data_IF_470312658294
#
_entry.id   IF_470312658294
#
_cell.length_a   1.000
_cell.length_b   1.000
_cell.length_c   1.000
_cell.angle_alpha   90.00
_cell.angle_beta   90.00
_cell.angle_gamma   90.00
#
_symmetry.space_group_name_H-M   'P 1'
#
loop_
_entity.id
_entity.type
_entity.pdbx_description
1 polymer ?
#
# COMPACT_ATOMS: atom_id res chain seq x y z
N UNK A 1 14.03 -30.94 -9.18
CA UNK A 1 13.18 -30.67 -10.59
C UNK A 1 11.89 -31.36 -9.54
N UNK A 2 11.54 -31.32 -8.73
CA UNK A 2 9.95 -31.81 -8.27
C UNK A 2 9.32 -30.54 -7.24
N UNK A 3 10.49 -29.45 -6.74
CA UNK A 3 10.04 -28.67 -5.53
C UNK A 3 9.27 -27.47 -6.38
N UNK A 4 9.43 -26.94 -7.52
CA UNK A 4 8.52 -25.84 -8.11
C UNK A 4 7.40 -25.55 -8.80
N UNK A 5 7.01 -26.88 -9.22
CA UNK A 5 5.82 -27.46 -9.66
C UNK A 5 5.35 -27.35 -8.29
N UNK A 6 5.10 -27.70 -6.85
CA UNK A 6 4.82 -27.76 -5.66
C UNK A 6 4.24 -26.62 -5.20
N UNK A 7 5.04 -25.73 -5.36
CA UNK A 7 4.72 -24.36 -4.74
C UNK A 7 3.99 -23.45 -5.57
N UNK A 8 4.36 -23.62 -6.87
CA UNK A 8 3.42 -22.99 -7.46
C UNK A 8 2.01 -23.57 -7.95
N UNK A 9 1.69 -24.73 -7.61
CA UNK A 9 0.43 -24.98 -7.37
C UNK A 9 -0.17 -24.88 -5.85
N UNK A 10 0.62 -24.74 -5.30
CA UNK A 10 0.13 -24.56 -3.70
C UNK A 10 -0.35 -22.54 -4.01
N UNK A 11 0.70 -22.28 -4.11
CA UNK A 11 0.18 -20.59 -4.65
C UNK A 11 -1.24 -20.35 -5.06
N UNK A 12 -1.48 -21.08 -6.38
CA UNK A 12 -2.67 -21.68 -6.87
C UNK A 12 -3.74 -21.40 -6.08
N UNK A 13 -3.78 -22.70 -5.71
CA UNK A 13 -4.84 -22.97 -4.67
C UNK A 13 -5.07 -22.19 -3.38
N UNK A 14 -3.86 -21.37 -3.08
CA UNK A 14 -4.39 -20.33 -2.21
C UNK A 14 -5.28 -18.83 -2.78
N UNK A 15 -4.61 -18.69 -4.36
CA UNK A 15 -5.41 -17.62 -4.50
C UNK A 15 -6.79 -18.39 -4.68
N UNK A 16 -7.01 -18.93 -5.09
CA UNK A 16 -8.27 -19.85 -5.47
C UNK A 16 -9.28 -19.65 -4.04
N UNK A 17 -8.76 -20.00 -2.99
CA UNK A 17 -9.62 -19.97 -1.46
C UNK A 17 -9.19 -18.41 -1.32
N UNK A 18 -8.80 -17.29 -0.89
CA UNK A 18 -8.63 -16.00 -1.12
C UNK A 18 -9.55 -15.52 -2.14
N UNK A 19 -9.59 -15.44 -3.14
CA UNK A 19 -10.36 -15.36 -4.34
C UNK A 19 -11.66 -15.55 -3.71
N UNK A 20 -12.42 -16.28 -3.27
CA UNK A 20 -13.57 -17.26 -3.17
C UNK A 20 -13.89 -16.87 -1.95
N UNK A 21 -13.04 -16.14 -0.81
CA UNK A 21 -13.30 -15.47 0.36
C UNK A 21 -13.62 -14.38 0.79
N UNK A 22 -12.95 -13.36 -0.16
CA UNK A 22 -13.02 -12.24 -0.61
C UNK A 22 -14.12 -11.22 -1.17
N UNK A 23 -14.55 -12.89 -2.35
CA UNK A 23 -15.78 -12.36 -3.07
C UNK A 23 -17.49 -12.34 -1.96
N UNK A 24 -17.13 -13.24 -0.74
CA UNK A 24 -18.33 -13.14 -0.23
C UNK A 24 -18.19 -12.21 1.40
N UNK A 25 -17.33 -12.41 1.76
CA UNK A 25 -17.42 -11.37 2.94
C UNK A 25 -16.01 -10.17 2.69
N UNK A 26 -15.96 -8.88 3.92
CA UNK A 26 -15.53 -7.82 4.65
C UNK A 26 -14.11 -8.70 4.77
N UNK A 27 -13.00 -8.64 4.09
CA UNK A 27 -11.60 -9.10 4.58
C UNK A 27 -11.22 -7.92 5.42
N UNK A 28 -10.37 -8.08 6.41
CA UNK A 28 -9.20 -7.76 7.02
C UNK A 28 -8.23 -7.20 6.11
N UNK A 29 -7.35 -6.11 6.29
CA UNK A 29 -5.82 -5.82 5.92
C UNK A 29 -5.07 -6.51 5.77
N UNK A 30 -4.92 -7.34 7.07
CA UNK A 30 -4.01 -8.55 7.24
C UNK A 30 -4.16 -9.45 5.74
N UNK A 31 -6.10 -10.12 5.81
CA UNK A 31 -5.98 -10.83 4.28
C UNK A 31 -5.33 -10.69 2.94
N UNK A 32 -6.26 -9.16 2.79
CA UNK A 32 -5.86 -8.63 1.63
C UNK A 32 -4.12 -8.95 1.24
N UNK A 33 -3.89 -8.16 2.55
CA UNK A 33 -1.88 -8.14 2.49
C UNK A 33 -1.63 -9.72 1.39
N UNK A 34 -2.09 -10.39 2.81
CA UNK A 34 -1.54 -11.60 2.14
C UNK A 34 -1.54 -12.66 0.84
N UNK A 35 -2.76 -11.77 0.72
CA UNK A 35 -3.51 -12.28 -1.01
C UNK A 35 -2.54 -11.18 -2.23
N UNK A 36 -2.12 -10.11 -1.44
CA UNK A 36 -1.26 -9.31 -2.20
C UNK A 36 0.36 -10.06 -2.68
N UNK A 37 0.31 -10.33 -1.45
CA UNK A 37 1.86 -11.30 -1.79
C UNK A 37 2.06 -12.24 -2.35
N UNK A 38 0.51 -13.27 -2.44
CA UNK A 38 0.86 -14.20 -3.28
C UNK A 38 0.78 -13.90 -5.00
N UNK A 39 0.26 -12.29 -5.25
CA UNK A 39 0.17 -11.91 -6.76
C UNK A 39 1.36 -10.71 -6.77
N UNK A 40 2.45 -10.87 -5.79
CA UNK A 40 3.66 -9.65 -6.04
C UNK A 40 4.38 -9.91 -6.97
N UNK A 41 4.39 -9.13 -7.81
CA UNK A 41 5.17 -9.22 -9.43
C UNK A 41 6.55 -9.37 -9.01
N UNK A 42 7.50 -10.49 -9.39
CA UNK A 42 8.56 -11.02 -9.40
C UNK A 42 9.54 -9.84 -10.46
N UNK A 43 10.40 -9.62 -9.92
CA UNK A 43 11.59 -8.80 -11.44
C UNK A 43 12.11 -8.89 -12.12
N UNK A 44 11.65 -10.03 -12.86
CA UNK A 44 12.49 -10.68 -13.98
C UNK A 44 11.52 -10.59 -15.31
N UNK A 45 10.07 -10.54 -15.41
CA UNK A 45 9.22 -10.58 -16.40
C UNK A 45 7.35 -10.45 -15.95
N UNK A 46 7.12 -9.40 -15.21
CA UNK A 46 6.05 -9.14 -14.75
C UNK A 46 5.22 -8.46 -15.57
N UNK A 47 3.90 -8.56 -16.26
CA UNK A 47 2.54 -7.93 -16.81
C UNK A 47 2.64 -7.05 -16.08
N UNK A 48 1.90 -5.74 -17.12
CA UNK A 48 1.39 -5.04 -16.74
C UNK A 48 0.14 -5.04 -15.27
N UNK A 49 -0.84 -6.27 -16.21
CA UNK A 49 -1.89 -6.52 -15.50
C UNK A 49 -1.57 -7.05 -14.23
N UNK A 50 -0.29 -7.92 -13.92
CA UNK A 50 0.03 -8.55 -12.75
C UNK A 50 0.23 -7.50 -11.59
N UNK A 51 0.62 -6.34 -12.04
CA UNK A 51 1.10 -4.90 -10.97
C UNK A 51 -0.35 -4.38 -11.53
N UNK A 52 -1.21 -4.21 -11.84
CA UNK A 52 -2.56 -3.63 -11.57
C UNK A 52 -3.28 -4.64 -10.74
N UNK A 53 -3.35 -5.76 -10.57
CA UNK A 53 -3.91 -7.11 -9.75
C UNK A 53 -2.98 -6.74 -7.84
N UNK A 54 -1.91 -6.67 -7.92
CA UNK A 54 -1.32 -6.38 -6.93
C UNK A 54 -1.37 -5.06 -6.16
N UNK A 55 -1.45 -4.20 -6.98
CA UNK A 55 -1.97 -2.87 -6.78
C UNK A 55 -3.07 -2.88 -6.17
N UNK A 56 -4.41 -3.21 -6.78
CA UNK A 56 -5.50 -3.51 -6.37
C UNK A 56 -5.73 -3.80 -5.28
N UNK A 57 -4.87 -5.22 -4.66
CA UNK A 57 -4.99 -5.47 -3.51
C UNK A 57 -4.62 -4.67 -2.59
N UNK A 58 -3.31 -3.97 -2.33
CA UNK A 58 -2.88 -3.46 -1.85
C UNK A 58 -3.90 -2.36 -1.30
N UNK A 59 -4.59 -1.76 -2.39
CA UNK A 59 -5.79 -0.15 -2.41
C UNK A 59 -6.86 -1.35 -1.14
N UNK A 60 -7.46 -2.33 -1.44
CA UNK A 60 -8.26 -3.38 -0.32
C UNK A 60 -7.72 -2.95 0.63
N UNK A 61 -6.27 -3.54 0.83
CA UNK A 61 -5.70 -3.59 2.35
C UNK A 61 -5.81 -2.44 3.21
N UNK A 62 -5.44 -1.49 2.25
CA UNK A 62 -5.59 -0.30 2.92
C UNK A 62 -6.51 0.46 3.60
N UNK A 63 -7.23 0.34 2.28
CA UNK A 63 -9.05 1.18 2.62
C UNK A 63 -9.49 -0.10 3.95
N UNK A 64 -9.10 -1.29 3.83
CA UNK A 64 -9.80 -1.91 5.08
C UNK A 64 -9.44 -1.34 6.62
N UNK A 65 -8.09 -1.19 6.53
CA UNK A 65 -8.36 -0.35 7.50
C UNK A 65 -8.04 1.65 7.79
N UNK A 66 -7.64 2.15 6.89
CA UNK A 66 -8.10 3.46 6.49
C UNK A 66 -9.43 4.01 6.82
N UNK A 67 -10.48 3.02 6.05
CA UNK A 67 -11.74 3.38 6.44
C UNK A 67 -12.55 3.16 7.87
N UNK A 68 -11.23 2.46 8.76
CA UNK A 68 -11.72 2.00 9.98
C UNK A 68 -11.56 3.28 11.04
N UNK A 69 -12.59 3.58 11.58
CA UNK A 69 -12.27 5.01 12.57
C UNK A 69 -11.30 5.17 13.83
N UNK A 70 -10.77 5.91 13.54
CA UNK A 70 -9.57 5.83 14.07
C UNK A 70 -8.34 5.69 14.46
N UNK A 71 -8.06 5.40 13.15
CA UNK A 71 -6.45 4.88 12.58
C UNK A 71 -5.54 5.32 13.07
N UNK A 72 -5.91 6.83 13.70
CA UNK A 72 -4.53 7.63 14.04
C UNK A 72 -4.84 8.13 15.63
N UNK A 73 -4.86 7.31 16.03
CA UNK A 73 -5.14 7.42 17.62
C UNK A 73 -4.00 6.71 18.14
N UNK A 74 -4.19 5.33 17.79
CA UNK A 74 -2.71 4.45 18.53
C UNK A 74 -1.83 4.35 17.35
N UNK A 75 -0.38 4.90 17.92
CA UNK A 75 1.17 4.79 17.01
C UNK A 75 0.95 3.64 16.21
N UNK A 76 1.01 2.27 16.89
CA UNK A 76 1.06 1.37 15.71
C UNK A 76 -0.18 0.88 14.91
N UNK A 77 -0.96 1.14 15.08
CA UNK A 77 -1.91 1.40 13.85
C UNK A 77 -2.04 2.73 12.89
N UNK A 78 -1.64 3.68 13.30
CA UNK A 78 -1.30 4.61 12.56
C UNK A 78 0.19 4.22 11.96
N UNK A 79 1.20 4.20 11.99
CA UNK A 79 1.82 4.03 11.51
C UNK A 79 1.71 2.52 10.10
N UNK A 80 1.08 1.51 10.85
CA UNK A 80 0.68 0.55 9.64
C UNK A 80 -0.06 0.96 9.08
N UNK A 81 -0.91 2.05 9.01
CA UNK A 81 -1.99 2.60 7.57
C UNK A 81 -0.93 3.75 7.07
N UNK A 82 -0.24 4.24 7.49
CA UNK A 82 0.58 5.30 6.84
C UNK A 82 1.84 4.25 5.82
N UNK A 83 2.10 3.17 6.62
CA UNK A 83 2.74 2.27 5.43
C UNK A 83 2.29 1.13 4.61
N UNK A 84 1.07 1.23 4.93
CA UNK A 84 -0.19 0.51 3.87
C UNK A 84 -0.04 2.06 2.42
N UNK A 85 -0.56 3.36 2.95
CA UNK A 85 -0.46 4.03 1.48
C UNK A 85 1.09 4.51 1.32
N UNK A 86 2.24 4.41 1.79
CA UNK A 86 3.32 4.47 1.07
C UNK A 86 3.40 3.38 0.08
N UNK A 87 3.30 2.12 0.40
CA UNK A 87 3.39 0.85 -0.41
C UNK A 87 2.20 0.83 -1.76
N UNK A 88 1.06 1.46 -1.45
CA UNK A 88 0.15 2.12 -2.33
C UNK A 88 0.62 2.74 -3.44
N UNK A 89 1.06 4.32 -3.20
CA UNK A 89 1.55 5.42 -3.87
C UNK A 89 2.55 5.13 -4.15
N UNK A 90 3.64 4.08 -3.73
CA UNK A 90 5.15 3.96 -4.89
C UNK A 90 4.75 2.87 -5.75
N UNK A 91 3.40 2.26 -5.30
CA UNK A 91 3.01 1.33 -6.45
C UNK A 91 2.34 2.01 -7.57
N UNK A 92 1.34 2.76 -7.30
CA UNK A 92 0.97 3.29 -8.36
C UNK A 92 1.85 4.36 -9.13
N UNK A 93 2.59 4.72 -8.67
CA UNK A 93 4.27 5.68 -9.20
C UNK A 93 4.97 4.79 -10.13
N UNK A 94 4.65 3.37 -10.24
CA UNK A 94 5.74 2.18 -10.25
C UNK A 94 4.72 1.70 -12.13
N UNK A 95 4.02 1.85 -11.33
CA UNK A 95 3.06 1.09 -12.03
C UNK A 95 2.30 2.21 -13.47
N UNK A 96 2.61 3.46 -13.11
CA UNK A 96 2.72 4.58 -14.59
C UNK A 96 4.30 4.25 -15.45
N UNK A 97 5.57 4.10 -14.52
CA UNK A 97 6.38 4.30 -15.20
C UNK A 97 6.98 3.13 -16.37
N UNK A 98 6.03 1.54 -16.04
CA UNK A 98 5.77 0.52 -16.72
C UNK A 98 5.13 0.50 -17.74
N UNK A 99 3.75 1.21 -17.17
CA UNK A 99 2.90 2.03 -18.62
C UNK A 99 3.48 2.80 -19.57
N UNK A 100 4.83 3.37 -19.20
CA UNK A 100 4.92 4.16 -20.03
C UNK A 100 4.06 5.54 -20.35
N UNK A 101 3.69 5.78 -19.34
CA UNK A 101 2.44 7.08 -19.19
C UNK A 101 3.15 8.55 -18.39
N UNK A 102 2.54 9.49 -19.26
CA UNK A 102 3.07 10.66 -18.43
C UNK A 102 2.70 10.18 -16.63
N UNK A 103 3.55 10.76 -15.96
CA UNK A 103 3.42 10.45 -14.53
C UNK A 103 2.10 11.36 -13.77
N UNK A 104 2.64 12.21 -14.01
CA UNK A 104 1.87 14.05 -13.65
C UNK A 104 0.59 13.52 -13.27
N UNK A 105 -0.62 13.18 -13.65
CA UNK A 105 -1.92 12.75 -13.16
C UNK A 105 -1.94 11.99 -11.88
N UNK A 106 -0.86 11.26 -12.05
CA UNK A 106 -0.99 9.93 -11.15
C UNK A 106 -0.14 10.49 -9.95
N UNK A 107 0.79 11.18 -9.86
CA UNK A 107 1.49 12.38 -8.99
C UNK A 107 0.80 13.31 -7.84
N UNK A 108 -0.11 13.97 -8.72
CA UNK A 108 -1.26 14.42 -8.32
C UNK A 108 -2.14 14.02 -7.33
N UNK A 109 -2.63 12.75 -8.04
CA UNK A 109 -3.69 11.22 -7.52
C UNK A 109 -2.82 11.57 -6.20
N UNK A 110 -1.85 11.03 -6.26
CA UNK A 110 -1.26 10.66 -4.32
C UNK A 110 -0.77 11.76 -3.45
N UNK A 111 -0.37 12.56 -4.16
CA UNK A 111 -0.39 14.76 -3.47
C UNK A 111 -1.91 14.35 -2.90
N UNK A 112 -2.64 14.40 -3.48
CA UNK A 112 -4.24 14.42 -2.94
C UNK A 112 -4.83 13.56 -2.05
N UNK A 113 -3.85 12.63 -2.14
CA UNK A 113 -4.40 11.31 -1.00
C UNK A 113 -3.58 11.58 0.00
N UNK A 114 -2.51 11.72 0.05
CA UNK A 114 -1.27 11.87 1.00
C UNK A 114 -1.31 13.00 2.20
N UNK A 115 -1.86 14.35 1.42
CA UNK A 115 -2.23 15.49 2.02
C UNK A 115 -3.48 15.00 3.72
N UNK A 116 -4.42 14.30 3.24
CA UNK A 116 -5.26 13.99 4.36
C UNK A 116 -4.78 13.29 5.68
N UNK A 117 -3.25 12.53 5.06
CA UNK A 117 -2.91 11.62 5.91
C UNK A 117 -1.93 12.75 6.99
N UNK A 118 -1.16 13.29 5.98
CA UNK A 118 -0.49 14.13 6.57
C UNK A 118 -1.08 15.40 7.85
N UNK A 119 -2.17 15.84 7.32
CA UNK A 119 -2.70 16.68 8.50
C UNK A 119 -3.56 16.05 9.82
N UNK A 120 -3.89 14.83 9.47
CA UNK A 120 -4.19 14.05 10.83
C UNK A 120 -3.21 13.62 11.64
N UNK A 121 -2.01 13.33 11.12
CA UNK A 121 -0.79 12.77 11.61
C UNK A 121 -0.55 13.99 12.09
N UNK A 122 -0.39 15.22 11.98
CA UNK A 122 0.14 16.24 12.68
C UNK A 122 -0.41 17.05 13.76
N UNK A 123 -1.96 17.00 13.48
CA UNK A 123 -3.05 17.12 14.56
C UNK A 123 -2.89 16.40 15.44
N UNK A 124 -2.32 15.15 15.78
CA UNK A 124 -2.20 14.46 16.63
C UNK A 124 -1.07 13.80 17.80
N UNK A 125 -0.17 14.05 16.47
CA UNK A 125 1.30 13.67 17.28
C UNK A 125 1.92 15.01 16.89
N UNK A 126 1.58 16.23 16.29
CA UNK A 126 2.19 17.24 16.36
C UNK A 126 3.11 17.06 15.03
N UNK A 127 3.97 18.81 14.47
CA UNK A 127 4.65 18.94 13.03
C UNK A 127 5.31 17.89 13.45
N UNK A 128 5.73 17.30 12.25
CA UNK A 128 6.51 16.08 11.74
C UNK A 128 6.75 15.30 12.78
N UNK A 129 5.15 14.89 13.20
CA UNK A 129 5.27 13.73 14.46
C UNK A 129 6.18 13.76 15.46
N UNK A 130 6.69 15.51 16.06
CA UNK A 130 7.68 15.39 17.13
C UNK A 130 6.76 15.09 18.51
N UNK A 131 5.81 14.67 18.45
CA UNK A 131 5.43 13.70 20.08
C UNK A 131 5.49 12.61 20.34
N UNK A 132 5.55 11.93 18.66
CA UNK A 132 4.99 10.40 18.94
C UNK A 132 6.64 9.62 19.43
N UNK A 133 6.24 8.78 20.29
CA UNK A 133 7.20 7.94 20.66
C UNK A 133 8.19 7.20 19.88
N UNK A 134 7.53 6.69 18.68
CA UNK A 134 7.98 5.42 17.90
C UNK A 134 8.87 5.99 16.92
N UNK A 135 9.79 5.51 16.81
CA UNK A 135 10.72 6.02 15.75
C UNK A 135 10.11 5.94 13.89
N UNK A 136 9.55 4.51 13.94
CA UNK A 136 8.82 3.97 12.84
C UNK A 136 7.94 4.72 12.54
N UNK A 137 6.99 5.30 13.48
CA UNK A 137 6.22 6.23 13.35
C UNK A 137 6.57 7.69 12.49
N UNK A 138 7.52 8.28 12.75
CA UNK A 138 8.17 9.49 12.87
C UNK A 138 8.84 9.55 11.26
N UNK A 139 9.68 7.77 10.93
CA UNK A 139 10.07 7.36 9.58
C UNK A 139 9.39 7.24 8.96
N UNK A 140 8.49 6.83 8.66
CA UNK A 140 7.16 6.55 8.23
C UNK A 140 6.38 7.78 7.89
N UNK A 141 6.17 8.33 8.30
CA UNK A 141 5.63 9.96 8.15
C UNK A 141 6.72 10.85 7.21
N UNK A 142 7.60 11.02 7.85
CA UNK A 142 8.62 11.34 6.57
C UNK A 142 8.58 10.96 5.65
N UNK A 143 8.26 9.51 4.77
CA UNK A 143 8.17 8.89 3.64
C UNK A 143 6.64 9.36 3.14
N UNK A 144 5.68 9.35 3.55
CA UNK A 144 4.36 9.89 3.35
C UNK A 144 4.45 11.54 2.56
N UNK A 145 5.40 12.52 3.66
CA UNK A 145 5.87 13.61 3.37
C UNK A 145 6.80 13.77 2.31
N UNK A 146 7.78 13.15 1.97
CA UNK A 146 8.42 13.02 0.79
C UNK A 146 7.66 12.45 -0.49
N UNK A 147 6.80 11.68 -0.28
CA UNK A 147 5.98 11.42 -1.96
C UNK A 147 4.61 13.03 -1.69
N UNK A 148 4.79 13.93 -1.34
CA UNK A 148 3.94 14.83 -1.91
C UNK A 148 5.27 16.16 -2.36
N UNK A 149 6.57 16.15 -1.75
CA UNK A 149 7.36 16.82 -2.28
C UNK A 149 8.05 16.19 -3.60
N UNK A 150 8.75 15.05 -3.68
CA UNK A 150 9.22 14.38 -4.79
C UNK A 150 8.67 14.98 -6.39
N UNK A 151 7.27 15.61 -5.89
CA UNK A 151 6.75 15.96 -7.61
C UNK A 151 7.14 17.68 -7.74
N UNK A 152 8.23 17.97 -6.90
CA UNK A 152 8.34 19.67 -7.11
C UNK A 152 9.48 19.30 -8.15
N UNK A 153 10.77 18.60 -7.53
CA UNK A 153 11.87 18.59 -9.03
C UNK A 153 11.96 18.36 -10.35
N UNK A 154 10.83 17.56 -11.22
CA UNK A 154 10.98 17.63 -12.39
C UNK A 154 9.47 18.28 -13.36
#
# INVERSE_FOLDING_TARGET
>A
MKNHDTSDQLVKEMCKLLARMTSKQTCSSKVWRCYAALHQPNDRDCSVEQHEKYLNLLERAYLADYNRQKWYTEEQQCSKVLKMAVDVFEEKLHLAKLKNIDPKPVMSEVRMNARPLVAMVERVYGIDASNAVSTELREIFTSVKQLIEDVICH
#
